data_IF_881032379197
#
_entry.id   IF_881032379197
#
_cell.length_a   1.000
_cell.length_b   1.000
_cell.length_c   1.000
_cell.angle_alpha   90.00
_cell.angle_beta   90.00
_cell.angle_gamma   90.00
#
_symmetry.space_group_name_H-M   'P 1'
#
loop_
_entity.id
_entity.type
_entity.pdbx_description
1 polymer ?
#
# COMPACT_ATOMS: atom_id res chain seq x y z
N UNK A 1 9.96 17.32 -3.73
CA UNK A 1 9.70 17.95 -5.09
C UNK A 1 11.14 17.98 -5.47
N UNK A 2 11.37 18.17 -7.25
CA UNK A 2 12.54 17.59 -7.88
C UNK A 2 12.66 18.62 -8.58
N UNK A 3 14.01 19.21 -9.57
CA UNK A 3 13.66 20.17 -10.38
C UNK A 3 13.63 20.09 -11.66
N UNK A 4 13.20 20.75 -12.40
CA UNK A 4 12.40 20.71 -13.86
C UNK A 4 13.51 19.70 -14.79
N UNK A 5 11.89 19.23 -15.41
CA UNK A 5 12.88 17.98 -15.99
C UNK A 5 11.58 17.71 -17.23
N UNK A 6 12.44 16.99 -18.44
CA UNK A 6 11.74 16.88 -19.67
C UNK A 6 11.56 14.95 -19.56
N UNK A 7 10.17 14.70 -20.28
CA UNK A 7 10.17 13.05 -20.56
C UNK A 7 8.85 12.89 -19.68
N UNK A 8 7.46 13.80 -19.33
CA UNK A 8 6.85 13.32 -18.75
C UNK A 8 5.94 12.09 -18.98
N UNK A 9 5.83 11.85 -19.90
CA UNK A 9 5.13 10.54 -20.95
C UNK A 9 5.83 9.42 -19.75
N UNK A 10 6.92 9.19 -19.77
CA UNK A 10 8.15 8.16 -19.41
C UNK A 10 7.87 8.05 -17.62
N UNK A 11 7.76 9.56 -17.29
CA UNK A 11 7.66 9.32 -15.92
C UNK A 11 6.58 8.92 -15.16
N UNK A 12 5.19 9.46 -15.37
CA UNK A 12 3.77 8.78 -15.52
C UNK A 12 4.20 7.47 -15.51
N UNK A 13 4.48 6.89 -17.02
CA UNK A 13 4.67 5.18 -16.51
C UNK A 13 4.91 4.51 -15.53
N UNK A 14 6.53 4.97 -15.36
CA UNK A 14 7.30 5.04 -14.58
C UNK A 14 5.77 5.07 -13.15
N UNK A 15 5.72 6.15 -12.34
CA UNK A 15 4.96 6.21 -11.21
C UNK A 15 3.59 5.00 -11.30
N UNK A 16 2.69 4.92 -12.69
CA UNK A 16 1.81 3.69 -12.59
C UNK A 16 2.74 2.47 -12.59
N UNK A 17 3.87 1.93 -13.09
CA UNK A 17 4.61 0.99 -12.92
C UNK A 17 4.96 0.23 -11.19
N UNK A 18 5.57 1.39 -10.55
CA UNK A 18 5.86 1.58 -9.15
C UNK A 18 4.74 0.97 -8.38
N UNK A 19 3.07 1.90 -8.46
CA UNK A 19 2.18 1.58 -7.68
C UNK A 19 1.81 0.23 -8.16
N UNK A 20 1.78 0.03 -9.35
CA UNK A 20 1.06 -1.79 -9.73
C UNK A 20 2.27 -2.59 -9.13
N UNK A 21 3.57 -2.61 -8.74
CA UNK A 21 4.50 -3.46 -8.38
C UNK A 21 4.57 -3.74 -7.27
N UNK A 22 4.28 -2.28 -6.57
CA UNK A 22 3.73 -2.28 -5.23
C UNK A 22 2.53 -2.90 -4.62
N UNK A 23 1.34 -2.72 -5.17
CA UNK A 23 -0.07 -3.69 -4.82
C UNK A 23 0.17 -4.75 -5.02
N UNK A 24 1.19 -5.62 -6.13
CA UNK A 24 1.60 -6.90 -6.26
C UNK A 24 1.87 -7.34 -5.14
N UNK A 25 3.09 -6.79 -4.60
CA UNK A 25 3.82 -7.05 -3.47
C UNK A 25 3.27 -7.32 -2.10
N UNK A 26 2.04 -6.03 -2.30
CA UNK A 26 0.91 -6.05 -0.88
C UNK A 26 0.24 -7.19 -1.16
N UNK A 27 -0.47 -7.56 -1.97
CA UNK A 27 -1.29 -9.03 -2.09
C UNK A 27 -0.66 -9.90 -1.77
N UNK A 28 0.83 -10.38 -1.94
CA UNK A 28 1.35 -11.39 -1.30
C UNK A 28 1.58 -11.26 -0.02
N UNK A 29 1.69 -10.56 0.56
CA UNK A 29 2.06 -9.76 2.05
C UNK A 29 0.92 -9.85 2.86
N UNK A 30 -0.24 -9.58 2.24
CA UNK A 30 -1.76 -9.74 2.65
C UNK A 30 -2.38 -11.46 3.06
N UNK A 31 -1.32 -12.29 2.62
CA UNK A 31 -2.00 -14.10 2.47
C UNK A 31 -2.45 -14.07 4.20
N UNK A 32 -1.82 -13.35 5.29
CA UNK A 32 -1.97 -12.96 6.39
C UNK A 32 -2.65 -11.69 6.88
N UNK A 33 -3.31 -11.50 7.74
CA UNK A 33 -4.12 -10.52 8.26
C UNK A 33 -3.39 -9.30 8.33
N UNK A 34 -2.99 -8.32 8.00
CA UNK A 34 -2.26 -7.39 8.79
C UNK A 34 -2.72 -5.76 8.51
N UNK A 35 -2.86 -4.94 9.87
CA UNK A 35 -2.96 -3.55 9.49
C UNK A 35 -2.38 -2.93 8.36
N UNK A 36 -2.81 -1.59 7.86
CA UNK A 36 -2.02 -0.61 7.40
C UNK A 36 -0.65 -0.50 7.66
N UNK A 37 -0.32 -0.34 8.77
CA UNK A 37 0.98 0.14 9.21
C UNK A 37 1.56 -1.12 9.42
N UNK A 38 1.89 -2.48 9.81
CA UNK A 38 2.20 -3.34 9.40
C UNK A 38 2.95 -3.57 7.94
N UNK A 39 1.82 -3.13 6.75
CA UNK A 39 2.35 -2.89 5.31
C UNK A 39 3.53 -2.39 4.98
N UNK A 40 3.78 -1.32 5.84
CA UNK A 40 5.11 -0.19 5.39
C UNK A 40 6.36 -0.95 5.03
N UNK A 41 6.56 -2.49 5.82
CA UNK A 41 8.22 -2.83 5.13
C UNK A 41 7.56 -3.21 3.46
N UNK A 42 6.78 -3.83 3.33
CA UNK A 42 5.90 -3.63 1.80
C UNK A 42 6.05 -2.97 0.82
N UNK A 43 5.85 -1.62 1.00
CA UNK A 43 5.38 -0.19 0.26
C UNK A 43 6.92 0.61 0.08
N UNK A 44 7.77 0.68 1.42
CA UNK A 44 8.63 1.28 1.63
C UNK A 44 10.37 0.92 1.94
N UNK A 45 11.18 1.11 1.17
CA UNK A 45 12.57 0.67 1.15
C UNK A 45 12.91 0.92 2.39
N UNK A 46 12.46 1.99 3.27
CA UNK A 46 13.17 2.04 3.95
C UNK A 46 12.15 2.18 5.55
N UNK A 47 13.42 2.55 6.55
CA UNK A 47 12.52 2.27 7.64
C UNK A 47 11.56 3.85 7.76
N UNK A 48 10.15 3.84 8.46
CA UNK A 48 9.69 5.16 9.00
C UNK A 48 9.84 5.66 9.92
N UNK A 49 10.37 7.06 10.28
CA UNK A 49 10.37 7.63 11.13
C UNK A 49 9.48 8.55 11.68
N UNK A 50 9.31 8.82 12.95
CA UNK A 50 7.78 9.73 13.23
C UNK A 50 8.05 10.67 12.58
N UNK A 51 8.50 11.70 11.75
CA UNK A 51 8.15 12.50 11.00
C UNK A 51 7.29 12.03 9.92
N UNK A 52 7.95 11.16 9.35
CA UNK A 52 7.19 10.99 7.96
C UNK A 52 5.68 9.53 8.14
N UNK A 53 5.78 9.25 9.29
CA UNK A 53 4.78 8.21 10.11
C UNK A 53 3.01 8.35 9.27
N UNK A 54 2.99 9.53 9.45
CA UNK A 54 1.32 9.73 8.92
C UNK A 54 1.16 10.26 7.58
N UNK A 55 2.28 10.18 6.60
CA UNK A 55 2.32 10.21 5.52
C UNK A 55 2.59 8.50 5.03
N UNK A 56 3.26 7.87 5.55
CA UNK A 56 3.66 6.78 4.94
C UNK A 56 2.34 5.82 5.53
N UNK A 57 1.41 5.87 6.72
CA UNK A 57 -0.12 5.53 6.66
C UNK A 57 -1.11 5.91 6.16
N UNK A 58 -0.75 6.78 5.35
CA UNK A 58 -2.52 7.13 4.19
C UNK A 58 -1.69 6.47 3.09
N UNK A 59 -0.68 6.68 2.71
CA UNK A 59 -0.27 5.85 1.58
C UNK A 59 -0.66 4.25 1.72
N UNK A 60 -0.11 3.51 2.81
CA UNK A 60 -0.21 2.24 3.32
C UNK A 60 -2.19 2.28 3.29
N UNK A 61 -2.42 3.15 3.66
CA UNK A 61 -4.17 2.66 3.25
C UNK A 61 -4.69 2.96 2.01
N UNK A 62 -4.08 3.83 1.20
CA UNK A 62 -4.61 4.23 -0.10
C UNK A 62 -4.40 3.17 -1.00
N UNK A 63 -3.49 1.95 -0.52
CA UNK A 63 -3.01 0.75 -1.26
C UNK A 63 -4.06 -0.09 -0.74
N UNK A 64 -4.31 -0.56 0.52
CA UNK A 64 -5.11 -1.52 0.83
C UNK A 64 -6.50 -1.12 0.52
N UNK A 65 -7.05 0.38 0.63
CA UNK A 65 -8.55 0.53 -0.15
C UNK A 65 -8.46 0.64 -1.65
N UNK A 66 -7.63 0.73 -2.04
CA UNK A 66 -7.47 0.50 -3.56
C UNK A 66 -7.60 -1.26 -3.80
N UNK A 67 -7.02 -2.78 -3.10
CA UNK A 67 -6.79 -3.49 -3.33
C UNK A 67 -8.70 -3.85 -3.10
N UNK A 68 -8.83 -3.34 -1.63
CA UNK A 68 -10.55 -3.31 -1.45
C UNK A 68 -11.26 -3.08 -2.25
N UNK A 69 -11.55 -2.23 -2.75
CA UNK A 69 -12.39 -1.72 -3.93
C UNK A 69 -12.19 -2.38 -5.00
N UNK A 70 -11.14 -3.07 -5.82
CA UNK A 70 -10.57 -3.98 -6.74
C UNK A 70 -11.54 -5.43 -6.23
N UNK A 71 -11.82 -5.41 -5.16
CA UNK A 71 -11.97 -6.74 -4.66
C UNK A 71 -11.54 -7.81 -4.46
N UNK A 72 -9.73 -7.38 -4.41
CA UNK A 72 -9.13 -8.11 -4.25
C UNK A 72 -8.54 -8.54 -2.57
N UNK A 73 -8.73 -7.57 -1.96
CA UNK A 73 -8.57 -7.93 -0.61
C UNK A 73 -10.24 -8.04 0.31
N UNK A 74 -9.84 -8.31 1.44
CA UNK A 74 -10.74 -7.98 2.45
C UNK A 74 -10.54 -7.12 4.17
N UNK A 75 -11.42 -6.96 4.60
CA UNK A 75 -11.21 -6.47 5.88
C UNK A 75 -11.61 -6.42 6.97
N UNK A 76 -11.45 -6.92 7.85
CA UNK A 76 -12.47 -7.41 9.30
C UNK A 76 -11.99 -5.96 10.23
N UNK A 77 -12.62 -5.69 11.82
CA UNK A 77 -12.64 -5.09 12.39
C UNK A 77 -11.72 -5.68 13.61
N UNK A 78 -10.36 -5.44 13.94
CA UNK A 78 -9.98 -6.36 15.48
C UNK A 78 -10.54 -5.30 16.51
N UNK A 79 -10.59 -6.41 17.83
CA UNK A 79 -10.54 -5.48 18.92
C UNK A 79 -10.05 -4.15 18.92
N UNK A 80 -8.96 -3.67 19.01
CA UNK A 80 -7.81 -2.73 19.10
C UNK A 80 -8.56 -1.54 18.27
N UNK A 81 -9.68 -1.92 17.33
CA UNK A 81 -10.39 -0.81 16.30
C UNK A 81 -9.83 -0.31 15.21
N UNK A 82 -8.50 -1.48 14.58
CA UNK A 82 -7.90 -1.43 13.64
C UNK A 82 -8.27 -2.31 12.82
N UNK A 83 -8.31 -1.76 10.99
CA UNK A 83 -9.21 -2.67 10.28
C UNK A 83 -7.89 -3.79 9.61
N UNK A 84 -7.62 -4.80 10.19
CA UNK A 84 -6.81 -5.79 9.29
C UNK A 84 -7.53 -6.20 7.72
N UNK A 85 -6.36 -6.32 6.87
CA UNK A 85 -6.66 -6.41 5.75
C UNK A 85 -6.18 -8.04 4.97
N UNK A 86 -6.83 -8.70 4.27
CA UNK A 86 -6.28 -10.00 4.27
C UNK A 86 -6.59 -10.25 2.74
N UNK A 87 -6.14 -10.87 1.27
CA UNK A 87 -6.80 -11.39 0.62
C UNK A 87 -7.91 -12.05 0.61
N UNK A 88 -8.34 -11.77 -0.32
CA UNK A 88 -9.99 -12.59 0.03
C UNK A 88 -10.00 -13.73 -0.78
N UNK A 89 -10.16 -14.84 0.44
CA UNK A 89 -9.96 -16.34 0.65
C UNK A 89 -10.93 -16.74 -1.02
N UNK A 90 -10.46 -17.62 -1.77
CA UNK A 90 -11.51 -18.21 -2.93
C UNK A 90 -12.65 -18.97 -2.32
N UNK A 91 -13.92 -18.69 -1.98
CA UNK A 91 -14.87 -19.27 -1.95
C UNK A 91 -15.16 -20.75 -2.63
#
# INVERSE_FOLDING_TARGET
HKPPFVGAETRLDQLIQNHHGALKRLEAFLAEPHTAEECFPTLFKREITSGEYGLALVEAMAHCLHLWHAGRVTREMGDDGAWRWRVRGDG
#
